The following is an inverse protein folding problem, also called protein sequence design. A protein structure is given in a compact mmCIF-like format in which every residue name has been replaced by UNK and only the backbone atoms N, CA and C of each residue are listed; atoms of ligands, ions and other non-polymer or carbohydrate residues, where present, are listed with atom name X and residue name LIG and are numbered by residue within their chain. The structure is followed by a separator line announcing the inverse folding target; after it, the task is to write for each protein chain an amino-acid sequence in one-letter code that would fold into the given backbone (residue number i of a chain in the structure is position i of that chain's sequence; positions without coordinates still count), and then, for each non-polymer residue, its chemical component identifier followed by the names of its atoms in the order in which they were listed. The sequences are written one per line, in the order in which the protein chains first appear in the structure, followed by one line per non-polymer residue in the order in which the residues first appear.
data_IF_480365440176
#
_entry.id   IF_480365440176
#
_cell.length_a   1.000
_cell.length_b   1.000
_cell.length_c   1.000
_cell.angle_alpha   90.00
_cell.angle_beta   90.00
_cell.angle_gamma   90.00
#
_symmetry.space_group_name_H-M   'P 1'
#
loop_
_entity.id
_entity.type
_entity.pdbx_description
1 polymer ?
#
# COMPACT_ATOMS: atom_id res chain seq x y z
N UNK A 1 20.15 -5.20 21.76
CA UNK A 1 18.32 -5.20 21.25
C UNK A 1 18.66 -3.76 21.60
N UNK A 2 18.38 -3.87 19.37
CA UNK A 2 18.05 -2.40 19.11
C UNK A 2 16.93 -1.53 19.98
N UNK A 3 16.99 -0.04 20.33
CA UNK A 3 15.81 0.75 20.46
C UNK A 3 14.21 0.88 19.90
N UNK A 4 13.37 0.19 20.40
CA UNK A 4 12.40 -0.65 19.28
C UNK A 4 11.67 0.54 18.24
N UNK A 5 11.70 2.09 18.92
CA UNK A 5 11.44 2.77 17.95
C UNK A 5 11.77 3.02 16.66
N UNK A 6 12.83 2.75 16.19
CA UNK A 6 14.15 2.51 15.44
C UNK A 6 13.76 1.36 14.04
N UNK A 7 13.59 -0.04 14.37
CA UNK A 7 13.12 -0.71 13.35
C UNK A 7 11.24 -0.66 13.09
N UNK A 8 10.55 -0.06 13.98
CA UNK A 8 9.15 0.33 13.78
C UNK A 8 8.74 1.15 13.03
N UNK A 9 10.01 2.35 12.08
CA UNK A 9 9.98 3.52 11.78
C UNK A 9 10.48 2.85 9.89
N UNK A 10 11.69 1.87 10.11
CA UNK A 10 12.21 1.25 9.28
C UNK A 10 11.47 0.80 8.25
N UNK A 11 10.20 0.51 8.52
CA UNK A 11 9.25 -0.20 7.54
C UNK A 11 7.94 0.37 7.73
N UNK A 12 7.64 1.57 8.07
CA UNK A 12 7.17 2.88 7.90
C UNK A 12 8.02 3.62 6.51
N UNK A 13 7.30 4.35 5.52
CA UNK A 13 5.81 4.76 5.66
C UNK A 13 5.85 4.81 3.74
N UNK A 14 4.34 4.55 3.66
CA UNK A 14 4.05 3.81 2.39
C UNK A 14 5.10 3.73 1.25
N UNK A 15 6.56 3.68 1.00
CA UNK A 15 7.32 4.81 -0.23
C UNK A 15 7.55 3.57 -0.67
N UNK A 16 8.34 2.49 -0.05
CA UNK A 16 8.93 1.34 -0.22
C UNK A 16 8.13 0.07 -1.10
N UNK A 17 6.84 -0.28 -0.18
CA UNK A 17 6.24 -1.36 -0.83
C UNK A 17 5.35 -0.50 -2.43
N UNK A 18 5.08 0.32 -2.45
CA UNK A 18 4.63 1.26 -3.62
C UNK A 18 5.36 1.33 -4.68
N UNK A 19 6.71 1.35 -4.65
CA UNK A 19 7.25 1.95 -5.72
C UNK A 19 7.72 0.86 -6.92
N UNK A 20 7.99 -0.35 -6.04
CA UNK A 20 8.18 -1.99 -6.91
C UNK A 20 6.97 -2.38 -7.62
N UNK A 21 5.74 -1.96 -7.62
CA UNK A 21 4.44 -2.72 -8.02
C UNK A 21 4.00 -2.07 -9.30
N UNK A 22 4.42 -0.79 -9.58
CA UNK A 22 3.88 -0.38 -10.90
C UNK A 22 4.18 -0.92 -11.87
N UNK A 23 5.26 -1.58 -12.25
CA UNK A 23 5.49 -2.42 -13.50
C UNK A 23 5.18 -3.91 -13.73
N UNK A 24 5.05 -5.11 -12.98
CA UNK A 24 5.05 -5.91 -13.43
C UNK A 24 3.34 -6.82 -13.06
N UNK A 25 2.58 -6.69 -12.38
CA UNK A 25 1.28 -6.86 -12.04
C UNK A 25 0.10 -5.65 -11.54
N UNK A 26 -0.79 -5.81 -12.62
CA UNK A 26 -1.68 -5.25 -12.20
C UNK A 26 -2.86 -4.73 -11.60
N UNK A 27 -3.03 -5.95 -10.82
CA UNK A 27 -4.23 -6.64 -9.73
C UNK A 27 -3.72 -6.58 -7.93
N UNK A 28 -3.98 -6.09 -7.11
CA UNK A 28 -3.10 -5.89 -5.38
C UNK A 28 -3.24 -7.41 -5.19
N UNK A 29 -4.42 -8.19 -5.39
CA UNK A 29 -3.86 -9.58 -4.72
C UNK A 29 -2.50 -10.26 -5.36
N UNK A 30 -2.14 -9.86 -6.70
CA UNK A 30 -0.88 -10.10 -7.28
C UNK A 30 -0.03 -9.32 -6.88
N UNK A 31 -0.06 -8.52 -6.54
CA UNK A 31 1.31 -6.94 -5.98
C UNK A 31 1.34 -7.87 -4.61
N UNK A 32 0.58 -8.09 -3.78
CA UNK A 32 0.33 -8.91 -2.49
C UNK A 32 1.11 -10.17 -2.34
N UNK A 33 0.88 -11.00 -3.18
CA UNK A 33 1.62 -12.27 -3.40
C UNK A 33 3.05 -11.97 -3.78
N UNK A 34 3.65 -11.35 -4.62
CA UNK A 34 4.80 -11.65 -5.35
C UNK A 34 5.57 -10.51 -4.30
N UNK A 35 5.49 -9.66 -3.45
CA UNK A 35 5.87 -9.43 -2.02
C UNK A 35 5.63 -9.57 -0.97
N UNK A 36 5.13 -10.69 -0.32
CA UNK A 36 5.26 -11.54 0.82
C UNK A 36 6.22 -12.18 1.09
N UNK A 37 6.96 -13.30 -0.18
CA UNK A 37 8.11 -13.92 0.07
C UNK A 37 9.24 -13.11 0.69
N UNK A 38 9.14 -11.95 0.16
CA UNK A 38 10.29 -10.83 0.52
C UNK A 38 10.34 -10.22 1.96
N UNK A 39 8.97 -9.99 2.02
CA UNK A 39 8.77 -9.22 2.79
C UNK A 39 8.86 -10.02 4.53
N UNK A 40 7.95 -11.14 4.73
CA UNK A 40 7.72 -12.09 5.27
C UNK A 40 9.47 -12.50 6.26
N UNK A 41 10.51 -12.84 5.62
CA UNK A 41 11.62 -13.13 5.63
C UNK A 41 12.38 -11.99 6.61
N UNK A 42 11.99 -11.11 6.05
CA UNK A 42 12.74 -9.73 6.21
C UNK A 42 12.41 -9.15 7.69
N UNK A 43 10.91 -9.11 7.77
CA UNK A 43 10.65 -8.97 9.52
C UNK A 43 10.71 -10.25 10.36
N UNK A 44 11.07 -11.16 9.95
CA UNK A 44 11.14 -12.68 10.92
C UNK A 44 12.41 -12.08 11.18
N UNK A 45 13.60 -11.75 10.16
CA UNK A 45 14.82 -11.37 10.65
C UNK A 45 15.00 -9.93 11.48
N UNK A 46 14.37 -9.27 11.41
CA UNK A 46 14.07 -8.28 12.06
C UNK A 46 13.87 -8.10 13.26
N UNK A 47 13.15 -8.88 14.01
CA UNK A 47 11.96 -9.58 15.11
C UNK A 47 10.87 -8.18 14.87
N UNK A 48 10.25 -8.06 14.21
CA UNK A 48 9.56 -6.89 13.85
C UNK A 48 8.23 -7.50 14.01
N UNK A 49 6.99 -7.23 14.01
CA UNK A 49 5.59 -7.84 14.15
C UNK A 49 5.06 -7.99 12.60
N UNK A 50 4.75 -9.40 12.42
CA UNK A 50 4.61 -9.69 10.90
C UNK A 50 3.26 -9.11 10.36
N UNK A 51 2.11 -8.90 11.65
CA UNK A 51 0.63 -8.24 11.28
C UNK A 51 1.23 -7.23 11.05
N UNK A 52 1.89 -6.04 11.74
CA UNK A 52 2.03 -4.67 11.00
C UNK A 52 2.82 -4.86 10.15
N UNK A 53 3.75 -5.33 9.60
CA UNK A 53 4.14 -5.48 8.51
C UNK A 53 3.26 -6.06 7.50
N UNK A 54 2.70 -7.31 7.48
CA UNK A 54 1.48 -7.84 6.20
C UNK A 54 0.17 -6.29 5.87
N UNK A 55 -0.12 -5.60 7.40
CA UNK A 55 -0.81 -4.55 6.99
C UNK A 55 -0.18 -3.31 6.38
N UNK A 56 1.20 -3.15 6.30
CA UNK A 56 1.08 -1.95 6.02
C UNK A 56 1.84 -1.99 4.20
N UNK A 57 2.09 -3.54 4.03
CA UNK A 57 2.30 -3.71 2.73
C UNK A 57 0.85 -3.76 1.82
N UNK A 58 -0.24 -4.40 3.03
CA UNK A 58 -2.03 -4.54 1.96
C UNK A 58 -2.44 -2.88 1.92
N UNK A 59 -1.96 -1.78 2.88
CA UNK A 59 -2.47 -0.32 2.77
C UNK A 59 -1.95 0.36 1.66
N UNK A 60 -0.47 -0.30 1.98
CA UNK A 60 0.72 0.05 0.41
C UNK A 60 0.50 0.20 -0.65
N UNK A 61 -0.23 -0.84 -0.82
CA UNK A 61 -1.02 -1.81 -2.35
C UNK A 61 -2.23 -0.73 -2.52
N UNK A 62 -3.42 -1.02 -1.61
CA UNK A 62 -4.56 -0.23 -1.54
C UNK A 62 -4.13 1.49 -2.22
N UNK A 63 -3.22 1.89 -1.50
CA UNK A 63 -3.09 3.33 -1.53
C UNK A 63 -2.35 3.40 -3.28
N UNK A 64 -1.34 3.02 -3.82
CA UNK A 64 -0.63 2.76 -4.79
C UNK A 64 -2.18 2.70 -5.72
N UNK A 65 -3.11 1.94 -6.07
CA UNK A 65 -4.30 1.24 -6.86
C UNK A 65 -5.23 3.12 -6.99
N UNK A 66 -4.58 4.00 -6.13
CA UNK A 66 -5.88 4.93 -6.43
C UNK A 66 -4.95 5.72 -7.65
N UNK A 67 -3.42 5.45 -7.99
CA UNK A 67 -2.82 6.08 -9.28
C UNK A 67 -3.44 4.78 -10.91
N UNK A 68 -4.15 3.85 -10.60
CA UNK A 68 -4.08 2.98 -11.30
C UNK A 68 -5.39 2.66 -11.12
N UNK A 69 -6.84 2.99 -10.72
CA UNK A 69 -8.09 2.23 -10.24
C UNK A 69 -8.77 1.29 -11.14
N UNK A 70 -7.92 0.43 -11.48
CA UNK A 70 -8.32 -0.80 -12.44
C UNK A 70 -9.41 -1.89 -11.41
N UNK A 71 -9.63 -1.48 -10.26
CA UNK A 71 -10.64 -2.61 -9.40
C UNK A 71 -11.83 -1.04 -9.87
N UNK A 72 -11.93 0.03 -10.24
CA UNK A 72 -13.03 0.64 -10.60
C UNK A 72 -13.71 0.61 -12.16
N UNK A 73 -13.05 -0.03 -12.56
CA UNK A 73 -13.14 -0.22 -14.34
C UNK A 73 -14.80 -0.89 -14.59
N UNK A 74 -15.34 -1.89 -13.45
CA UNK A 74 -16.51 -2.66 -13.99
C UNK A 74 -17.64 -2.10 -13.59
N UNK A 75 -17.05 -1.12 -12.21
CA UNK A 75 -18.02 -0.08 -11.59
C UNK A 75 -18.56 1.31 -12.43
N UNK A 76 -17.37 1.64 -14.04
CA UNK A 76 -17.73 3.19 -14.56
C UNK A 76 -18.08 2.69 -15.76
N UNK A 77 -18.28 1.03 -15.87
CA UNK A 77 -18.76 0.44 -16.98
C UNK A 77 -20.30 0.61 -17.31
N UNK A 78 -20.77 -0.05 -16.30
CA UNK A 78 -22.10 0.09 -15.26
C UNK A 78 -22.77 1.43 -15.11
N UNK A 79 -22.10 2.65 -14.78
CA UNK A 79 -22.10 3.71 -14.74
C UNK A 79 -22.25 4.52 -16.37
N UNK A 80 -21.77 3.84 -16.88
CA UNK A 80 -21.60 4.81 -18.18
C UNK A 80 -20.35 6.24 -18.23
N UNK A 81 -19.46 5.88 -17.10
CA UNK A 81 -18.23 6.34 -17.42
C UNK A 81 -16.93 6.51 -17.67
N UNK A 82 -15.93 7.38 -17.69
CA UNK A 82 -14.77 6.80 -18.47
C UNK A 82 -14.05 6.85 -17.14
N UNK A 83 -12.67 6.10 -17.34
CA UNK A 83 -11.84 6.27 -16.39
C UNK A 83 -11.35 7.86 -15.86
N UNK A 84 -11.38 9.13 -16.97
CA UNK A 84 -10.78 9.93 -16.22
C UNK A 84 -11.44 10.93 -15.81
N UNK A 85 -13.42 10.23 -15.56
CA UNK A 85 -14.15 10.86 -14.85
C UNK A 85 -13.84 10.67 -12.92
N UNK A 86 -13.06 9.75 -12.70
CA UNK A 86 -12.85 9.47 -11.44
C UNK A 86 -11.45 9.77 -11.18
N UNK A 87 -10.21 9.91 -11.98
CA UNK A 87 -9.04 9.94 -11.93
C UNK A 87 -8.87 11.36 -10.92
N UNK A 88 -9.44 12.48 -10.84
CA UNK A 88 -9.21 13.49 -9.96
C UNK A 88 -9.85 13.54 -8.33
N UNK A 89 -11.05 12.31 -8.24
CA UNK A 89 -11.01 12.28 -7.19
C UNK A 89 -10.16 11.13 -6.81
N UNK A 90 -9.53 9.98 -7.45
CA UNK A 90 -8.48 9.42 -6.94
C UNK A 90 -7.11 9.75 -6.95
N UNK A 91 -7.03 10.89 -6.93
CA UNK A 91 -5.49 11.63 -7.26
C UNK A 91 -5.54 12.60 -5.54
N UNK A 92 -7.03 13.07 -5.15
CA UNK A 92 -7.41 13.88 -3.80
C UNK A 92 -7.49 12.67 -2.80
N UNK A 93 -7.71 11.66 -2.91
CA UNK A 93 -7.70 10.19 -2.23
C UNK A 93 -6.06 9.92 -1.85
N UNK A 94 -5.77 9.98 -3.02
CA UNK A 94 -3.83 8.87 -3.08
C UNK A 94 -3.46 10.38 -2.10
N UNK A 95 -3.25 11.47 -2.06
CA UNK A 95 -3.08 12.56 -0.78
C UNK A 95 -3.23 12.66 0.43
N UNK A 96 -4.81 12.76 0.37
CA UNK A 96 -5.24 12.38 1.97
C UNK A 96 -5.25 11.02 2.68
N UNK A 97 -5.19 9.95 2.14
CA UNK A 97 -5.18 8.72 2.30
C UNK A 97 -3.94 8.55 2.52
N UNK A 98 -2.67 8.68 2.01
CA UNK A 98 -1.19 8.77 1.95
C UNK A 98 -0.92 9.09 3.33
N UNK A 99 -1.74 10.39 3.48
CA UNK A 99 -1.61 10.84 5.16
C UNK A 99 -1.58 10.23 6.14
N UNK A 100 -3.27 9.72 5.91
CA UNK A 100 -3.70 9.26 7.14
C UNK A 100 -3.19 7.88 7.22
N UNK A 101 -2.77 7.11 6.27
CA UNK A 101 -2.09 5.78 6.38
C UNK A 101 -0.70 5.99 6.72
N UNK A 102 -0.02 6.81 6.50
CA UNK A 102 0.97 6.64 6.89
C UNK A 102 1.28 7.67 8.45
N UNK A 103 0.39 8.58 8.90
CA UNK A 103 0.35 9.07 10.06
C UNK A 103 0.08 7.54 10.90
N UNK A 104 -0.83 6.73 10.68
CA UNK A 104 -1.80 5.60 11.14
C UNK A 104 -0.69 4.84 11.99
N UNK A 105 -0.09 4.34 10.55
CA UNK A 105 1.21 3.21 10.51
C UNK A 105 2.67 3.56 11.25
N UNK A 106 2.58 5.02 11.53
CA UNK A 106 3.64 5.44 12.38
C UNK A 106 3.35 5.50 13.85
N UNK A 107 2.20 6.26 14.28
CA UNK A 107 2.04 6.64 15.24
C UNK A 107 0.96 5.74 16.39
N UNK A 108 0.24 5.03 15.55
CA UNK A 108 -0.73 3.84 16.21
C UNK A 108 0.30 2.36 16.24
N UNK A 109 -0.08 2.08 17.57
CA UNK A 109 0.72 1.15 17.83
C UNK A 109 -0.09 -0.53 16.71
#
# INVERSE_FOLDING_TARGET
MPPLATALRALCSPIFGAILGLIIVPFGAGQRAVQAPVMIPAATALNVDLARISMAVAWGDAWTNMIQPFWALPALAIAGLRAKDIMGFCLIVLIVSGVVIGLGLTFLP
#
